data_IF_256246534084
#
_entry.id   IF_256246534084
#
_cell.length_a   1.000
_cell.length_b   1.000
_cell.length_c   1.000
_cell.angle_alpha   90.00
_cell.angle_beta   90.00
_cell.angle_gamma   90.00
#
_symmetry.space_group_name_H-M   'P 1'
#
loop_
_entity.id
_entity.type
_entity.pdbx_description
1 polymer ?
#
# COMPACT_ATOMS: atom_id res chain seq x y z
N UNK A 1 -4.05 30.52 -8.02
CA UNK A 1 -5.22 30.10 -9.15
C UNK A 1 -4.63 30.27 -10.66
N UNK A 2 -5.04 29.65 -11.59
CA UNK A 2 -5.08 29.75 -13.10
C UNK A 2 -6.30 30.79 -13.50
N UNK A 3 -5.96 31.68 -13.98
CA UNK A 3 -7.44 33.03 -14.29
C UNK A 3 -7.03 32.56 -15.62
N UNK A 4 -8.16 32.73 -16.45
CA UNK A 4 -8.83 32.95 -17.60
C UNK A 4 -9.28 34.32 -17.49
N UNK A 5 -9.07 35.23 -18.41
CA UNK A 5 -9.85 36.39 -18.47
C UNK A 5 -9.84 37.05 -20.05
N UNK A 6 -10.62 37.96 -20.20
CA UNK A 6 -10.89 38.55 -21.71
C UNK A 6 -11.03 40.29 -21.23
N UNK A 7 -10.43 40.47 -22.22
CA UNK A 7 -10.52 42.20 -22.05
C UNK A 7 -10.76 42.56 -23.34
N UNK A 8 -12.10 43.86 -23.49
CA UNK A 8 -12.36 44.30 -24.58
C UNK A 8 -12.67 46.03 -24.60
N UNK A 9 -11.67 46.91 -25.03
CA UNK A 9 -11.73 48.27 -25.32
C UNK A 9 -12.35 48.23 -26.70
N UNK A 10 -13.16 49.37 -26.72
CA UNK A 10 -13.67 50.23 -27.49
C UNK A 10 -13.34 51.62 -27.31
N UNK A 11 -13.46 52.29 -28.71
CA UNK A 11 -13.47 54.20 -28.08
C UNK A 11 -14.84 54.74 -26.55
N UNK A 12 -15.67 53.74 -26.25
CA UNK A 12 -16.49 54.17 -25.54
C UNK A 12 -16.67 53.50 -24.34
N UNK A 13 -16.24 52.20 -24.41
CA UNK A 13 -15.95 51.03 -23.35
C UNK A 13 -14.59 50.37 -23.02
N UNK A 14 -14.67 50.35 -22.12
CA UNK A 14 -13.86 49.17 -21.19
C UNK A 14 -14.38 48.21 -20.50
N UNK A 15 -14.09 46.55 -21.02
CA UNK A 15 -14.79 45.59 -20.38
C UNK A 15 -13.61 44.69 -19.57
N UNK A 16 -13.79 43.89 -18.58
CA UNK A 16 -13.09 42.75 -17.98
C UNK A 16 -13.91 42.02 -17.67
N UNK A 17 -13.81 40.81 -18.05
CA UNK A 17 -14.38 39.55 -17.46
C UNK A 17 -13.31 38.41 -16.97
N UNK A 18 -13.29 37.76 -15.56
CA UNK A 18 -13.26 36.30 -15.54
C UNK A 18 -14.01 35.47 -15.96
N UNK A 19 -13.71 34.96 -17.13
CA UNK A 19 -14.10 33.88 -17.66
C UNK A 19 -13.66 32.39 -17.13
N UNK A 20 -12.81 31.89 -16.21
CA UNK A 20 -12.59 30.58 -15.72
C UNK A 20 -11.78 30.85 -14.33
N UNK A 21 -11.80 30.30 -13.64
CA UNK A 21 -10.95 30.13 -12.24
C UNK A 21 -11.07 28.79 -12.00
N UNK A 22 -9.69 28.51 -12.05
CA UNK A 22 -9.30 26.89 -11.49
C UNK A 22 -7.95 27.17 -10.12
N UNK A 23 -7.82 25.89 -9.82
CA UNK A 23 -7.13 25.45 -8.76
C UNK A 23 -5.85 25.27 -9.81
N UNK A 24 -4.40 25.96 -9.17
CA UNK A 24 -3.18 26.14 -10.19
C UNK A 24 -2.52 24.78 -9.53
N UNK A 25 -2.52 23.88 -10.98
CA UNK A 25 -1.32 23.17 -10.64
C UNK A 25 -0.06 23.09 -10.81
N UNK A 26 0.32 23.12 -9.50
CA UNK A 26 1.54 23.59 -9.11
C UNK A 26 2.80 22.24 -9.31
N UNK A 27 3.74 23.03 -9.45
CA UNK A 27 5.18 21.97 -9.52
C UNK A 27 5.27 21.57 -7.86
N UNK A 28 5.52 20.52 -7.34
CA UNK A 28 6.14 20.28 -5.91
C UNK A 28 6.84 21.59 -5.24
N UNK A 29 7.95 22.32 -5.67
CA UNK A 29 9.03 23.20 -5.40
C UNK A 29 8.14 24.32 -5.08
N UNK A 30 7.24 24.73 -6.25
CA UNK A 30 6.39 26.17 -6.29
C UNK A 30 4.99 25.79 -4.97
N UNK A 31 4.64 24.50 -5.05
CA UNK A 31 3.49 24.63 -4.37
C UNK A 31 3.99 24.53 -2.23
N UNK A 32 5.27 24.50 -2.28
CA UNK A 32 5.52 23.95 -1.14
C UNK A 32 6.31 25.86 -0.71
N UNK A 33 6.55 26.24 -1.67
CA UNK A 33 7.60 27.97 -0.93
C UNK A 33 5.81 28.63 -1.13
N UNK A 34 5.30 28.71 -2.08
CA UNK A 34 4.24 29.59 -1.63
C UNK A 34 3.40 28.97 -0.81
N UNK A 35 2.92 27.87 -0.45
CA UNK A 35 1.87 27.68 0.81
C UNK A 35 2.68 28.21 2.09
N UNK A 36 4.02 28.01 2.37
CA UNK A 36 4.65 27.98 3.63
C UNK A 36 4.30 29.86 3.39
N UNK A 37 5.10 30.35 2.51
CA UNK A 37 4.76 31.79 2.58
C UNK A 37 3.34 32.23 2.85
N UNK A 38 2.12 31.68 2.50
CA UNK A 38 1.00 32.00 2.74
C UNK A 38 0.63 31.67 4.07
N UNK A 39 1.31 30.50 4.89
CA UNK A 39 1.01 30.19 5.97
C UNK A 39 1.68 31.16 7.35
N UNK A 40 2.77 31.86 6.59
CA UNK A 40 3.85 32.15 7.81
C UNK A 40 3.16 33.86 7.54
N UNK A 41 2.79 34.17 6.20
CA UNK A 41 1.11 35.29 6.51
C UNK A 41 0.45 35.12 6.74
N UNK A 42 -0.23 34.80 7.55
CA UNK A 42 -1.17 33.95 8.28
C UNK A 42 -2.88 34.03 7.23
N UNK A 43 -2.61 33.57 6.14
CA UNK A 43 -3.53 33.46 4.91
C UNK A 43 -4.00 32.73 4.64
N UNK A 44 -3.18 31.11 5.39
CA UNK A 44 -3.88 29.70 5.22
C UNK A 44 -3.69 29.35 6.65
N UNK A 45 -4.47 28.22 6.95
CA UNK A 45 -4.53 27.46 8.42
C UNK A 45 -2.94 26.56 8.54
N UNK A 46 -2.81 26.12 9.48
CA UNK A 46 -2.11 24.53 9.38
C UNK A 46 -2.71 23.43 8.50
N UNK A 47 -3.95 23.56 8.54
CA UNK A 47 -4.79 22.40 8.01
C UNK A 47 -5.00 22.21 6.35
N UNK A 48 -4.85 23.82 6.27
CA UNK A 48 -5.02 23.99 4.65
C UNK A 48 -3.71 23.69 4.04
N UNK A 49 -2.51 24.05 4.53
CA UNK A 49 -1.13 23.84 4.18
C UNK A 49 -1.57 21.99 3.59
N UNK A 50 -1.70 21.08 4.83
CA UNK A 50 -1.90 19.91 3.92
C UNK A 50 -2.58 19.42 3.40
N UNK A 51 -3.93 20.30 2.57
CA UNK A 51 -5.14 19.87 1.82
C UNK A 51 -3.93 20.24 0.51
N UNK A 52 -3.63 21.70 0.26
CA UNK A 52 -2.87 21.94 -0.92
C UNK A 52 -1.26 21.08 -1.26
N UNK A 53 -0.80 20.81 -0.07
CA UNK A 53 0.57 20.12 -0.73
C UNK A 53 -0.02 18.35 -0.30
N UNK A 54 0.02 17.91 -1.57
CA UNK A 54 -0.08 16.55 -1.78
C UNK A 54 1.08 15.96 -1.96
N UNK A 55 0.68 14.51 -1.86
CA UNK A 55 2.04 13.87 -1.98
C UNK A 55 2.50 13.72 -2.63
N UNK A 56 2.48 13.98 -4.11
CA UNK A 56 3.46 13.85 -5.22
C UNK A 56 4.03 15.15 -5.13
N UNK A 57 3.39 16.33 -4.21
CA UNK A 57 4.29 17.32 -4.57
C UNK A 57 5.91 17.14 -3.57
N UNK A 58 5.83 16.14 -2.34
CA UNK A 58 6.72 15.78 -1.60
C UNK A 58 7.63 14.98 -2.78
N UNK A 59 6.87 14.03 -3.02
CA UNK A 59 8.11 12.88 -4.36
C UNK A 59 8.74 13.32 -5.28
N UNK A 60 8.40 14.77 -5.58
CA UNK A 60 9.04 15.40 -6.77
C UNK A 60 10.53 15.77 -6.85
N UNK A 61 10.69 15.56 -5.07
CA UNK A 61 12.48 16.47 -4.82
C UNK A 61 12.71 15.73 -3.73
N UNK A 62 12.15 14.43 -3.14
CA UNK A 62 12.13 13.74 -2.09
C UNK A 62 12.65 12.42 -3.15
N UNK A 63 12.10 11.48 -4.26
CA UNK A 63 12.29 10.98 -5.07
C UNK A 63 14.03 10.74 -5.46
N UNK A 64 14.28 9.38 -5.36
CA UNK A 64 15.37 9.61 -5.45
C UNK A 64 15.60 9.87 -7.22
N UNK A 65 16.46 9.99 -8.09
CA UNK A 65 16.84 10.10 -9.63
C UNK A 65 17.61 9.59 -10.05
N UNK A 66 17.23 8.38 -11.41
CA UNK A 66 18.44 7.53 -11.90
C UNK A 66 19.26 8.49 -12.04
N UNK A 67 20.29 7.40 -12.12
CA UNK A 67 21.91 8.40 -12.30
C UNK A 67 22.37 8.32 -13.74
N UNK A 68 23.18 9.23 -13.80
CA UNK A 68 23.36 9.69 -15.34
C UNK A 68 23.40 8.59 -16.20
N UNK A 69 24.66 8.00 -15.53
CA UNK A 69 25.31 6.81 -16.09
C UNK A 69 24.90 5.79 -16.41
N UNK A 70 23.26 5.46 -15.60
CA UNK A 70 22.21 4.43 -15.69
C UNK A 70 21.91 4.25 -17.49
N UNK A 71 22.08 5.86 -17.55
CA UNK A 71 21.48 6.10 -19.05
C UNK A 71 22.55 5.52 -20.43
N UNK A 72 23.66 5.32 -20.39
CA UNK A 72 24.53 4.46 -21.31
C UNK A 72 24.60 3.38 -21.17
N UNK A 73 23.25 2.31 -20.15
CA UNK A 73 23.18 1.15 -20.15
C UNK A 73 22.00 0.72 -20.12
N UNK A 74 21.25 1.60 -19.88
CA UNK A 74 19.71 1.43 -20.30
C UNK A 74 18.89 1.78 -21.24
N UNK A 75 18.25 0.64 -22.22
CA UNK A 75 17.72 0.58 -23.53
C UNK A 75 16.36 1.31 -23.36
N UNK A 76 15.96 2.50 -23.84
CA UNK A 76 14.85 3.07 -24.22
C UNK A 76 13.84 1.85 -24.68
N UNK A 77 12.47 1.68 -24.30
CA UNK A 77 11.68 0.48 -24.53
C UNK A 77 10.43 1.53 -25.48
N UNK A 78 9.95 2.57 -24.79
CA UNK A 78 8.54 3.62 -25.15
C UNK A 78 8.55 4.39 -24.71
N UNK A 79 8.17 6.17 -25.22
CA UNK A 79 7.60 6.64 -24.54
C UNK A 79 6.32 6.93 -23.94
N UNK A 80 5.49 7.87 -23.09
CA UNK A 80 4.55 8.13 -22.86
C UNK A 80 3.96 9.24 -22.33
N UNK A 81 2.90 8.94 -21.43
CA UNK A 81 2.66 10.14 -20.71
C UNK A 81 2.47 10.26 -19.24
N UNK A 82 3.52 10.60 -18.23
CA UNK A 82 3.69 10.40 -17.27
C UNK A 82 2.74 11.43 -16.22
N UNK A 83 1.98 11.01 -15.54
CA UNK A 83 0.91 11.31 -14.37
C UNK A 83 2.19 11.84 -13.38
N UNK A 84 2.82 11.54 -12.26
CA UNK A 84 3.74 12.45 -11.78
C UNK A 84 4.51 12.66 -12.22
N UNK A 85 5.10 14.00 -12.07
CA UNK A 85 6.41 15.31 -12.02
C UNK A 85 7.18 14.74 -11.59
N UNK A 86 8.68 14.54 -12.08
CA UNK A 86 9.83 14.13 -11.74
C UNK A 86 9.80 12.58 -10.80
N UNK A 87 9.07 12.05 -11.11
CA UNK A 87 9.21 10.32 -9.95
C UNK A 87 10.08 9.87 -10.99
N UNK A 88 11.09 9.08 -10.74
CA UNK A 88 11.50 7.17 -11.28
C UNK A 88 11.34 6.18 -10.04
N UNK A 89 11.52 5.00 -11.15
CA UNK A 89 11.24 3.85 -10.21
C UNK A 89 11.73 2.37 -10.92
N UNK A 90 12.56 1.92 -10.44
CA UNK A 90 12.85 0.11 -11.02
C UNK A 90 11.84 -1.09 -10.40
N UNK A 91 11.04 -1.53 -11.28
CA UNK A 91 9.98 -2.53 -10.46
C UNK A 91 9.88 -3.55 -11.71
N UNK A 92 9.27 -4.66 -10.76
CA UNK A 92 9.09 -5.96 -11.98
C UNK A 92 7.73 -5.45 -12.60
N UNK A 93 7.33 -6.27 -13.96
CA UNK A 93 6.04 -6.18 -14.73
C UNK A 93 5.42 -6.96 -14.50
N UNK A 94 3.86 -6.63 -14.25
CA UNK A 94 3.39 -8.09 -14.00
C UNK A 94 2.09 -7.34 -15.31
N UNK A 95 0.98 -7.74 -15.64
CA UNK A 95 0.23 -8.20 -16.25
C UNK A 95 -1.40 -8.29 -15.43
N UNK A 96 -1.50 -9.14 -14.44
CA UNK A 96 -2.53 -9.76 -14.10
C UNK A 96 -2.95 -9.81 -12.47
N UNK A 97 -3.85 -9.20 -12.02
CA UNK A 97 -3.90 -8.73 -10.62
C UNK A 97 -3.39 -9.71 -9.51
N UNK A 98 -3.65 -10.64 -10.13
CA UNK A 98 -2.92 -12.13 -9.54
C UNK A 98 -1.45 -12.04 -9.32
N UNK A 99 -0.71 -12.13 -10.42
CA UNK A 99 0.44 -12.09 -10.09
C UNK A 99 1.40 -10.91 -9.54
N UNK A 100 0.07 -9.86 -9.76
CA UNK A 100 1.06 -8.99 -9.22
C UNK A 100 0.58 -8.37 -7.56
N UNK A 101 -0.49 -9.15 -6.94
CA UNK A 101 -0.73 -9.28 -5.88
C UNK A 101 0.30 -10.25 -4.77
N UNK A 102 0.38 -10.99 -5.87
CA UNK A 102 1.27 -12.39 -5.28
C UNK A 102 2.89 -11.64 -5.24
N UNK A 103 3.55 -11.19 -6.20
CA UNK A 103 4.74 -10.64 -6.20
C UNK A 103 4.75 -9.53 -5.36
N UNK A 104 3.62 -8.55 -4.73
CA UNK A 104 3.71 -7.88 -3.51
C UNK A 104 3.49 -8.61 -1.90
N UNK A 105 2.74 -9.58 -1.90
CA UNK A 105 2.96 -10.50 -0.54
C UNK A 105 4.31 -11.34 -0.42
N UNK A 106 5.29 -10.85 -1.42
CA UNK A 106 6.69 -11.71 -1.22
C UNK A 106 7.59 -10.47 -1.07
N UNK A 107 7.02 -9.35 -0.99
CA UNK A 107 7.81 -7.83 -0.80
C UNK A 107 8.70 -7.52 -2.44
N UNK A 108 8.15 -7.79 -3.04
CA UNK A 108 8.48 -7.46 -4.67
C UNK A 108 8.22 -5.71 -4.65
N UNK A 109 9.21 -5.54 -5.90
CA UNK A 109 8.89 -4.09 -6.41
C UNK A 109 8.03 -4.49 -7.56
N UNK A 110 6.63 -3.89 -7.42
CA UNK A 110 5.66 -4.46 -8.68
C UNK A 110 5.18 -3.11 -9.20
N UNK A 111 5.61 -3.52 -10.95
CA UNK A 111 4.78 -2.55 -11.81
C UNK A 111 4.03 -3.30 -12.59
N UNK A 112 2.47 -2.74 -12.16
CA UNK A 112 1.35 -3.68 -13.38
C UNK A 112 1.07 -2.68 -13.98
N UNK A 113 0.81 -3.57 -15.03
CA UNK A 113 0.33 -3.09 -16.62
C UNK A 113 -0.43 -3.91 -16.97
N UNK A 114 -1.83 -2.67 -17.45
CA UNK A 114 -3.25 -3.25 -18.11
C UNK A 114 -2.94 -2.35 -19.56
N UNK A 115 -3.76 -2.99 -20.58
CA UNK A 115 -4.45 -2.11 -21.60
C UNK A 115 -5.43 -1.24 -21.18
N UNK A 116 -6.31 -1.02 -20.56
CA UNK A 116 -7.26 -0.06 -19.92
C UNK A 116 -7.35 -0.50 -18.46
N UNK A 117 -7.07 0.44 -17.09
CA UNK A 117 -7.41 0.56 -15.88
C UNK A 117 -9.15 0.90 -15.46
N UNK A 118 -9.63 0.01 -15.04
CA UNK A 118 -11.21 0.48 -14.61
C UNK A 118 -11.36 1.24 -13.11
N UNK A 119 -12.25 1.89 -13.00
CA UNK A 119 -11.97 2.18 -11.75
C UNK A 119 -12.32 0.83 -10.22
N UNK A 120 -12.68 -0.47 -11.06
CA UNK A 120 -12.92 -1.40 -9.91
C UNK A 120 -11.40 -2.13 -9.62
N UNK A 121 -10.45 -1.16 -10.94
CA UNK A 121 -8.99 -1.54 -10.64
C UNK A 121 -8.28 -0.96 -9.33
N UNK A 122 -8.69 0.14 -8.67
CA UNK A 122 -8.37 0.91 -7.56
C UNK A 122 -7.89 0.27 -6.45
N UNK A 123 -7.99 -0.76 -6.20
CA UNK A 123 -8.17 -1.82 -5.07
C UNK A 123 -6.35 -2.36 -5.10
N UNK A 124 -6.23 -3.08 -6.33
CA UNK A 124 -5.11 -3.69 -6.69
C UNK A 124 -3.96 -2.31 -7.05
N UNK A 125 -4.50 -1.50 -7.67
CA UNK A 125 -3.69 -0.37 -8.02
C UNK A 125 -2.90 0.63 -7.37
N UNK A 126 -3.57 0.61 -6.03
CA UNK A 126 -3.28 1.20 -4.31
C UNK A 126 -2.01 0.64 -4.22
N UNK A 127 -2.18 -0.84 -4.59
CA UNK A 127 -1.03 -1.84 -3.32
C UNK A 127 -0.11 -2.00 -4.71
N UNK A 128 0.30 -1.37 -5.52
CA UNK A 128 1.16 -1.34 -6.82
C UNK A 128 2.48 0.02 -6.68
N UNK A 129 4.07 -0.53 -6.78
CA UNK A 129 5.32 0.17 -6.54
C UNK A 129 4.95 1.60 -8.46
N UNK A 130 4.51 0.83 -9.09
CA UNK A 130 4.67 1.59 -10.45
C UNK A 130 3.17 0.81 -11.40
N UNK A 131 2.60 1.95 -12.42
CA UNK A 131 1.30 1.50 -13.20
C UNK A 131 1.43 2.25 -14.62
N UNK A 132 1.40 1.50 -15.45
CA UNK A 132 1.75 1.57 -16.72
C UNK A 132 0.17 0.75 -17.62
N UNK A 133 -0.48 1.82 -18.32
CA UNK A 133 -1.31 1.85 -18.94
C UNK A 133 -0.94 2.03 -20.17
N UNK A 134 -1.83 0.89 -21.61
CA UNK A 134 -1.36 0.97 -23.21
C UNK A 134 -2.25 2.57 -23.19
N UNK A 135 -3.50 2.18 -22.26
CA UNK A 135 -4.74 3.60 -23.20
C UNK A 135 -4.26 4.95 -22.22
N UNK A 136 -5.31 5.87 -22.84
CA UNK A 136 -5.12 7.39 -21.84
C UNK A 136 -5.34 7.29 -20.31
N UNK A 137 -4.90 8.95 -20.10
CA UNK A 137 -5.20 9.19 -18.49
C UNK A 137 -6.31 9.02 -18.24
N UNK A 138 -7.16 7.59 -17.84
CA UNK A 138 -8.57 7.65 -16.79
C UNK A 138 -7.97 8.55 -15.95
N UNK A 139 -9.15 9.60 -15.76
CA UNK A 139 -9.07 10.84 -14.34
C UNK A 139 -9.27 10.02 -13.17
N UNK A 140 -9.64 8.54 -12.62
CA UNK A 140 -9.31 8.01 -11.38
C UNK A 140 -7.92 7.01 -11.42
N UNK A 141 -7.19 7.08 -12.28
CA UNK A 141 -5.72 6.38 -12.22
C UNK A 141 -4.98 7.76 -12.09
N UNK A 142 -5.07 8.81 -12.56
CA UNK A 142 -4.49 9.73 -12.61
C UNK A 142 -4.58 10.53 -10.70
N UNK A 143 -6.21 10.23 -10.31
CA UNK A 143 -6.41 10.40 -8.97
C UNK A 143 -5.63 9.53 -7.79
N UNK A 144 -5.77 8.77 -8.47
CA UNK A 144 -4.79 7.56 -7.48
C UNK A 144 -3.46 7.48 -7.33
N UNK A 145 -2.48 8.01 -8.68
CA UNK A 145 -1.37 7.89 -8.44
C UNK A 145 -0.92 9.32 -8.17
N UNK A 146 -1.72 10.52 -8.06
CA UNK A 146 -1.21 11.57 -7.29
C UNK A 146 -1.14 11.62 -5.90
N UNK A 147 -2.44 11.06 -5.65
CA UNK A 147 -2.81 11.28 -4.16
C UNK A 147 -1.41 10.14 -3.21
N UNK A 148 -1.58 8.83 -3.63
CA UNK A 148 -0.62 7.90 -3.49
C UNK A 148 0.71 8.07 -3.59
N UNK A 149 1.28 9.04 -4.76
CA UNK A 149 2.40 9.53 -5.38
C UNK A 149 2.64 8.07 -5.83
N UNK A 150 1.95 7.04 -6.95
CA UNK A 150 2.43 5.74 -7.44
C UNK A 150 3.31 6.65 -9.02
N UNK A 151 3.94 6.33 -9.45
CA UNK A 151 4.72 6.85 -10.42
C UNK A 151 4.13 5.56 -12.28
N UNK A 152 3.23 7.02 -12.53
CA UNK A 152 2.90 6.02 -14.01
C UNK A 152 3.32 6.73 -15.12
N UNK A 153 3.08 5.73 -16.17
CA UNK A 153 3.19 6.05 -17.77
C UNK A 153 2.01 5.57 -18.02
N UNK A 154 1.50 6.50 -19.06
CA UNK A 154 0.00 6.15 -19.89
C UNK A 154 0.22 6.01 -21.26
N UNK A 155 -1.13 6.26 -22.23
CA UNK A 155 -0.48 5.96 -23.47
C UNK A 155 0.31 5.18 -24.25
N UNK A 156 0.81 4.21 -23.46
CA UNK A 156 1.82 3.76 -24.58
C UNK A 156 1.63 3.25 -25.57
N UNK A 157 0.08 2.91 -26.38
CA UNK A 157 0.06 2.73 -27.54
C UNK A 157 0.04 3.31 -29.01
N UNK A 158 0.31 4.93 -28.25
CA UNK A 158 0.56 5.87 -28.89
C UNK A 158 2.00 5.77 -29.45
N UNK A 159 2.57 5.37 -29.06
CA UNK A 159 4.24 5.07 -29.21
C UNK A 159 4.76 3.17 -29.85
N UNK A 160 3.14 3.04 -30.38
CA UNK A 160 2.93 1.81 -31.12
C UNK A 160 3.57 0.71 -30.04
N UNK A 161 2.81 0.70 -29.10
CA UNK A 161 2.89 -0.47 -28.19
C UNK A 161 1.98 -0.97 -27.59
N UNK A 162 2.03 -2.54 -27.76
CA UNK A 162 0.83 -3.40 -27.58
C UNK A 162 1.24 -4.51 -26.57
N UNK A 163 0.08 -4.89 -25.90
CA UNK A 163 0.02 -5.74 -25.17
C UNK A 163 -0.34 -7.09 -25.55
N UNK A 164 0.35 -8.55 -26.06
CA UNK A 164 -0.48 -9.51 -26.16
C UNK A 164 -1.02 -10.24 -25.51
N UNK A 165 -1.74 -11.21 -25.85
CA UNK A 165 -2.59 -12.28 -24.55
C UNK A 165 -1.65 -13.46 -23.76
N UNK A 166 -0.60 -13.04 -24.02
CA UNK A 166 0.80 -14.67 -23.34
C UNK A 166 1.16 -13.26 -22.75
N UNK A 167 0.79 -12.04 -21.67
CA UNK A 167 1.46 -11.59 -20.91
C UNK A 167 3.24 -10.74 -21.51
N UNK A 168 2.92 -10.30 -22.82
CA UNK A 168 3.76 -9.30 -23.18
C UNK A 168 3.76 -8.34 -23.50
N UNK A 169 4.71 -7.07 -23.32
CA UNK A 169 4.90 -5.85 -24.23
C UNK A 169 5.33 -5.94 -25.24
N UNK A 170 5.02 -5.78 -26.41
CA UNK A 170 5.90 -6.07 -27.88
C UNK A 170 6.00 -3.89 -27.83
N UNK A 171 7.03 -3.46 -28.65
CA UNK A 171 6.96 -2.07 -29.29
C UNK A 171 6.99 -1.57 -30.73
N UNK A 172 6.94 -0.81 -30.91
CA UNK A 172 7.20 -0.60 -32.83
C UNK A 172 8.20 -1.24 -33.31
N UNK A 173 9.35 -1.75 -32.52
CA UNK A 173 10.60 -1.83 -32.99
C UNK A 173 10.57 -3.43 -32.95
N UNK A 174 9.79 -4.18 -32.53
CA UNK A 174 9.79 -5.59 -32.26
C UNK A 174 10.62 -6.44 -30.73
N UNK A 175 10.90 -4.94 -30.01
CA UNK A 175 11.32 -5.59 -28.92
C UNK A 175 10.27 -6.25 -27.40
N UNK A 176 10.79 -7.31 -27.02
CA UNK A 176 9.89 -7.71 -25.82
C UNK A 176 9.76 -7.65 -24.71
N UNK A 177 9.17 -7.20 -23.44
CA UNK A 177 9.06 -7.46 -22.33
C UNK A 177 8.00 -8.41 -21.87
N UNK A 178 8.49 -9.41 -20.68
CA UNK A 178 7.71 -10.55 -20.35
C UNK A 178 7.22 -10.14 -18.82
N UNK A 179 6.63 -10.45 -18.26
CA UNK A 179 6.48 -11.04 -16.61
C UNK A 179 7.33 -11.47 -16.38
N UNK A 180 7.21 -10.25 -15.02
CA UNK A 180 8.48 -10.34 -13.95
C UNK A 180 9.79 -9.82 -14.63
N UNK A 181 9.81 -9.60 -15.58
CA UNK A 181 11.33 -8.23 -16.15
C UNK A 181 11.27 -7.22 -15.63
N UNK A 182 12.43 -6.73 -15.38
CA UNK A 182 12.37 -5.35 -14.68
C UNK A 182 12.70 -4.32 -15.75
N UNK A 183 11.77 -3.07 -14.95
CA UNK A 183 11.57 -2.05 -16.25
C UNK A 183 11.73 -0.98 -15.19
N UNK A 184 12.36 -0.20 -15.55
CA UNK A 184 12.47 1.29 -14.90
C UNK A 184 11.26 2.59 -15.94
N UNK A 185 10.49 3.57 -15.31
CA UNK A 185 10.09 4.13 -15.75
C UNK A 185 10.64 5.77 -14.74
N UNK A 186 10.79 6.66 -16.32
CA UNK A 186 11.38 7.86 -15.85
C UNK A 186 10.43 9.09 -16.00
N UNK A 187 9.65 9.23 -14.90
CA UNK A 187 8.63 10.65 -14.96
C UNK A 187 9.12 11.50 -15.95
N UNK A 188 10.51 11.98 -15.66
CA UNK A 188 10.77 13.26 -16.38
C UNK A 188 11.37 13.11 -17.78
N UNK A 189 12.08 12.20 -18.31
CA UNK A 189 11.90 11.92 -19.41
C UNK A 189 10.74 10.77 -20.41
N UNK A 190 9.75 10.57 -19.49
CA UNK A 190 8.50 9.95 -20.03
C UNK A 190 8.99 8.72 -20.92
N UNK A 191 9.51 8.14 -20.43
CA UNK A 191 9.79 6.94 -20.91
C UNK A 191 10.12 5.52 -19.89
N UNK A 192 9.85 4.61 -20.71
CA UNK A 192 10.20 3.04 -20.17
C UNK A 192 11.37 2.89 -20.57
N UNK A 193 12.26 1.95 -19.29
CA UNK A 193 13.49 1.29 -20.21
C UNK A 193 13.18 -0.02 -19.61
N UNK A 194 14.08 -1.14 -20.18
CA UNK A 194 14.24 -2.37 -20.00
C UNK A 194 15.45 -2.46 -18.90
N UNK A 195 15.22 -3.63 -18.06
CA UNK A 195 16.27 -3.54 -17.24
C UNK A 195 16.25 -2.44 -16.05
N UNK A 196 16.92 -2.91 -14.73
CA UNK A 196 16.75 -2.14 -13.55
C UNK A 196 18.07 -1.10 -13.60
N UNK A 197 17.75 0.00 -13.27
CA UNK A 197 18.35 1.36 -13.09
C UNK A 197 19.42 1.11 -11.79
N UNK A 198 20.50 2.08 -11.82
CA UNK A 198 21.09 2.45 -10.77
C UNK A 198 20.90 3.96 -9.92
N UNK A 199 20.24 4.01 -8.99
CA UNK A 199 19.59 5.29 -8.32
C UNK A 199 21.02 6.31 -7.60
N UNK A 200 20.75 7.64 -7.85
CA UNK A 200 21.35 8.21 -7.16
C UNK A 200 20.22 9.42 -6.00
N UNK A 201 20.81 9.66 -4.83
CA UNK A 201 20.29 10.06 -3.58
C UNK A 201 19.36 10.91 -3.79
N UNK A 202 18.03 11.13 -3.74
CA UNK A 202 17.62 12.64 -3.71
C UNK A 202 18.63 14.08 -3.21
N UNK A 203 18.85 15.15 -3.99
CA UNK A 203 19.77 16.05 -3.69
C UNK A 203 19.54 17.17 -2.54
N UNK A 204 18.13 17.01 -2.59
CA UNK A 204 17.49 17.74 -1.40
C UNK A 204 17.90 17.47 0.30
N UNK A 205 17.81 16.28 0.20
CA UNK A 205 17.77 15.53 1.18
C UNK A 205 18.97 15.34 1.92
N UNK A 206 19.82 15.06 0.96
CA UNK A 206 21.34 14.92 1.39
C UNK A 206 21.43 16.09 1.85
N UNK A 207 21.41 17.52 0.91
CA UNK A 207 22.17 18.84 1.49
C UNK A 207 21.45 19.23 2.75
N UNK A 208 20.18 18.74 3.31
CA UNK A 208 19.50 18.82 4.28
C UNK A 208 20.20 18.24 5.54
N UNK A 209 20.43 16.86 5.32
CA UNK A 209 21.97 16.24 6.16
C UNK A 209 23.04 16.74 6.22
N UNK A 210 23.48 17.43 5.67
CA UNK A 210 24.48 18.18 5.76
C UNK A 210 25.77 17.64 4.48
N UNK A 211 25.08 16.86 3.62
CA UNK A 211 26.17 15.80 3.23
C UNK A 211 26.51 16.79 1.59
N UNK A 212 27.55 16.56 1.21
CA UNK A 212 28.04 17.45 -0.15
C UNK A 212 27.41 17.56 -1.28
N UNK A 213 26.76 18.44 -2.10
CA UNK A 213 26.09 18.24 -2.86
C UNK A 213 26.22 19.70 -3.86
N UNK A 214 26.47 19.22 -5.36
CA UNK A 214 26.46 20.13 -6.29
C UNK A 214 25.75 20.79 -6.47
N UNK A 215 25.72 22.23 -6.31
CA UNK A 215 24.38 23.13 -6.38
C UNK A 215 24.99 24.59 -7.41
N UNK A 216 24.54 24.54 -8.77
CA UNK A 216 25.25 25.74 -9.60
C UNK A 216 24.93 27.09 -8.69
N UNK A 217 25.47 27.94 -8.80
CA UNK A 217 25.14 29.64 -8.17
C UNK A 217 23.61 29.89 -8.40
N UNK A 218 23.52 29.67 -9.95
CA UNK A 218 21.93 29.96 -9.89
C UNK A 218 20.56 28.96 -9.44
N UNK A 219 21.09 27.82 -9.16
CA UNK A 219 20.40 26.95 -8.35
C UNK A 219 20.32 27.61 -6.60
N UNK A 220 21.49 27.82 -6.13
CA UNK A 220 21.82 28.23 -4.82
C UNK A 220 20.22 28.25 -3.91
N UNK A 221 20.22 29.59 -3.86
CA UNK A 221 18.61 30.51 -3.54
C UNK A 221 17.64 29.72 -3.61
N UNK A 222 17.57 28.77 -5.00
CA UNK A 222 16.75 28.03 -4.93
C UNK A 222 16.20 26.88 -4.28
N UNK A 223 17.72 26.33 -3.93
CA UNK A 223 17.73 25.15 -3.33
C UNK A 223 17.63 25.36 -1.44
N UNK A 224 18.20 26.38 -1.58
CA UNK A 224 17.77 27.05 -0.05
C UNK A 224 16.23 27.19 0.62
N UNK A 225 15.49 28.11 -0.27
CA UNK A 225 14.22 28.19 -0.06
C UNK A 225 13.68 26.70 -0.25
N UNK A 226 13.87 26.13 -0.84
CA UNK A 226 13.43 24.87 -0.82
C UNK A 226 13.47 23.57 0.52
N UNK A 227 14.82 24.02 0.89
CA UNK A 227 15.06 23.45 2.19
C UNK A 227 14.72 23.82 3.25
N UNK A 228 14.39 25.55 3.41
CA UNK A 228 13.67 25.89 4.73
C UNK A 228 12.17 25.78 4.63
N UNK A 229 11.39 25.64 2.92
CA UNK A 229 9.70 25.34 3.27
C UNK A 229 9.58 24.14 3.57
N UNK A 230 10.71 22.86 2.97
CA UNK A 230 10.54 21.82 3.42
C UNK A 230 10.52 21.36 4.88
N UNK A 231 11.54 22.15 5.34
CA UNK A 231 11.65 21.55 6.92
C UNK A 231 10.71 22.60 7.54
N UNK A 232 10.07 23.88 7.46
CA UNK A 232 9.09 24.32 7.77
C UNK A 232 7.83 23.21 7.65
N UNK A 233 6.96 22.91 6.74
CA UNK A 233 6.27 22.20 6.74
C UNK A 233 6.12 20.76 6.99
N UNK A 234 7.55 20.48 7.21
CA UNK A 234 8.08 19.44 7.99
C UNK A 234 7.56 19.11 9.83
N UNK A 235 7.79 20.83 9.97
CA UNK A 235 7.79 21.19 11.66
C UNK A 235 5.90 21.23 11.43
N UNK A 236 5.12 22.03 10.57
CA UNK A 236 4.21 21.82 11.03
C UNK A 236 3.48 20.81 10.55
N UNK A 237 3.64 19.78 10.27
CA UNK A 237 3.27 18.55 10.34
C UNK A 237 3.49 17.52 11.47
N UNK A 238 5.05 17.61 11.86
CA UNK A 238 4.71 17.17 13.32
C UNK A 238 4.08 17.39 14.52
N UNK A 239 3.86 19.00 14.70
CA UNK A 239 2.37 19.32 15.37
C UNK A 239 1.24 18.76 14.88
N UNK A 240 0.67 18.72 13.97
CA UNK A 240 -0.70 17.89 13.41
C UNK A 240 -0.71 16.66 14.27
N UNK A 241 0.40 15.98 14.76
CA UNK A 241 0.34 14.48 14.73
C UNK A 241 -0.32 14.64 16.06
N UNK A 242 -0.94 15.44 16.90
CA UNK A 242 -1.49 15.38 17.93
C UNK A 242 -3.15 15.67 18.01
N UNK A 243 -3.63 15.79 16.60
CA UNK A 243 -5.54 16.17 16.25
C UNK A 243 -4.91 15.14 15.09
N UNK A 244 -4.53 14.76 14.35
CA UNK A 244 -4.50 13.66 13.43
C UNK A 244 -5.45 12.64 13.25
N UNK A 245 -6.45 13.02 12.23
CA UNK A 245 -6.59 11.66 11.61
C UNK A 245 -6.71 10.70 10.91
N UNK A 246 -6.91 9.44 11.29
CA UNK A 246 -6.38 8.29 10.51
C UNK A 246 -5.55 8.71 9.29
N UNK A 247 -6.39 9.31 8.18
CA UNK A 247 -6.50 9.53 6.48
C UNK A 247 -4.82 10.15 6.45
N UNK A 248 -4.60 11.23 7.62
CA UNK A 248 -3.55 12.18 7.42
C UNK A 248 -2.07 11.16 8.30
N UNK A 249 -2.89 10.03 9.09
CA UNK A 249 -1.63 9.25 9.36
C UNK A 249 -1.01 8.28 8.82
N UNK A 250 -2.15 7.85 7.82
CA UNK A 250 -1.77 7.37 6.08
C UNK A 250 -0.83 7.91 5.50
N UNK A 251 -1.22 9.32 4.94
CA UNK A 251 -0.63 10.14 4.45
C UNK A 251 0.63 10.58 4.64
N UNK A 252 1.08 10.45 6.13
CA UNK A 252 2.31 10.90 6.86
C UNK A 252 3.35 9.39 6.79
N UNK A 253 3.25 8.24 6.87
CA UNK A 253 3.57 7.53 6.58
C UNK A 253 3.67 7.26 5.64
N UNK A 254 2.94 6.70 4.43
CA UNK A 254 3.20 6.85 3.42
C UNK A 254 4.01 7.44 2.26
N UNK A 255 4.11 8.88 2.88
CA UNK A 255 4.70 10.11 1.86
C UNK A 255 6.03 10.64 2.73
N UNK A 256 5.53 10.62 3.92
CA UNK A 256 7.00 11.78 4.59
C UNK A 256 7.89 11.41 5.70
N UNK A 257 7.38 9.94 5.76
CA UNK A 257 8.22 8.99 6.94
C UNK A 257 8.46 7.79 6.18
N UNK A 258 8.14 7.53 4.70
CA UNK A 258 8.70 6.29 4.65
C UNK A 258 10.22 5.38 4.43
N UNK A 259 10.85 6.62 4.45
CA UNK A 259 12.17 6.12 4.94
C UNK A 259 12.88 5.91 6.46
N UNK A 260 11.79 6.50 7.13
CA UNK A 260 12.14 6.46 8.44
C UNK A 260 10.86 5.95 9.48
N UNK A 261 11.68 4.40 9.30
CA UNK A 261 10.56 3.39 10.24
C UNK A 261 10.21 3.51 11.18
N UNK A 262 11.03 4.68 11.82
CA UNK A 262 11.38 4.36 13.37
C UNK A 262 10.05 5.74 13.89
N UNK A 263 10.28 6.59 12.93
CA UNK A 263 9.46 7.93 13.20
C UNK A 263 8.33 7.73 12.65
N UNK A 264 8.22 6.88 11.62
CA UNK A 264 6.90 6.30 11.37
C UNK A 264 6.11 5.44 12.25
N UNK A 265 6.75 4.50 13.36
CA UNK A 265 6.35 3.46 14.17
C UNK A 265 5.69 4.53 15.08
N UNK A 266 6.72 4.95 15.35
CA UNK A 266 6.80 6.11 16.61
C UNK A 266 4.96 6.97 16.55
N UNK A 267 4.73 7.65 15.41
CA UNK A 267 3.73 8.43 15.18
C UNK A 267 2.62 7.48 15.07
N UNK A 268 2.11 6.14 14.53
CA UNK A 268 1.36 5.31 14.64
C UNK A 268 1.32 5.30 15.95
N UNK A 269 2.35 3.99 16.55
CA UNK A 269 1.97 4.35 18.13
C UNK A 269 1.86 4.97 19.28
N UNK A 270 2.03 6.02 19.18
CA UNK A 270 1.31 7.37 19.82
C UNK A 270 -0.20 7.46 19.18
N UNK A 271 -0.35 7.54 18.26
CA UNK A 271 -1.39 8.06 17.93
C UNK A 271 -2.49 7.08 18.09
N UNK A 272 -2.36 5.45 17.23
CA UNK A 272 -2.85 4.51 18.26
C UNK A 272 -3.47 4.71 19.73
N UNK A 273 -2.34 4.85 20.68
CA UNK A 273 -2.93 5.16 22.03
C UNK A 273 -3.59 5.49 22.27
N UNK A 274 -4.39 7.02 21.72
CA UNK A 274 -4.84 7.94 22.42
C UNK A 274 -6.08 7.55 21.72
N UNK A 275 -6.31 7.02 20.31
CA UNK A 275 -7.55 7.27 19.30
C UNK A 275 -7.77 5.49 19.54
N UNK A 276 -7.00 3.84 19.79
CA UNK A 276 -7.81 2.73 19.89
C UNK A 276 -8.53 2.66 19.57
N UNK A 277 -10.27 3.15 20.01
CA UNK A 277 -11.85 2.84 20.32
C UNK A 277 -12.21 3.17 18.51
N UNK A 278 -11.23 4.87 18.37
CA UNK A 278 -12.07 5.58 16.90
C UNK A 278 -10.77 4.43 15.45
N UNK A 279 -9.87 3.94 15.93
CA UNK A 279 -9.61 3.04 14.88
C UNK A 279 -9.63 1.78 14.70
N UNK A 280 -9.99 1.26 15.84
CA UNK A 280 -10.95 0.11 15.67
C UNK A 280 -12.42 0.29 14.84
N UNK A 281 -13.04 1.49 14.98
CA UNK A 281 -14.45 1.77 14.57
C UNK A 281 -14.31 2.23 13.01
N UNK A 282 -13.01 2.29 12.24
CA UNK A 282 -12.58 3.01 11.43
C UNK A 282 -12.46 1.59 10.48
N UNK A 283 -11.78 0.84 10.86
CA UNK A 283 -10.92 -0.36 10.59
C UNK A 283 -12.65 -1.11 10.09
N UNK A 284 -13.23 -1.19 11.62
CA UNK A 284 -14.49 -2.36 10.79
C UNK A 284 -15.63 -1.23 10.03
N UNK A 285 -15.37 -0.30 9.72
CA UNK A 285 -16.41 0.68 8.57
C UNK A 285 -15.94 0.45 7.46
N UNK A 286 -14.27 -0.02 7.15
CA UNK A 286 -13.82 -0.10 5.97
C UNK A 286 -14.76 -0.42 5.13
N UNK A 287 -14.52 -0.44 3.37
CA UNK A 287 -15.48 -1.11 2.37
C UNK A 287 -14.17 -1.39 1.45
N UNK A 288 -14.38 -2.17 0.45
CA UNK A 288 -13.61 -2.99 -0.32
C UNK A 288 -13.02 -1.95 -1.09
N UNK A 289 -11.13 -2.05 -0.94
CA UNK A 289 -10.20 -0.80 -0.99
C UNK A 289 -9.74 -0.10 -0.43
N UNK A 290 -10.01 0.41 1.02
CA UNK A 290 -9.75 0.62 1.92
C UNK A 290 -8.38 0.09 2.62
N UNK A 291 -8.24 -1.33 2.00
CA UNK A 291 -7.31 -2.24 2.43
C UNK A 291 -6.02 -2.09 2.71
N UNK A 292 -5.61 -1.32 1.70
CA UNK A 292 -4.07 -1.05 1.84
C UNK A 292 -3.48 0.34 2.49
N UNK A 293 -4.39 0.85 2.87
CA UNK A 293 -4.44 2.33 3.38
C UNK A 293 -4.46 1.74 5.41
N UNK A 294 -5.01 1.23 5.90
CA UNK A 294 -5.38 0.97 6.32
C UNK A 294 -4.26 -0.48 7.61
N UNK A 295 -3.94 -1.23 6.21
CA UNK A 295 -3.08 -1.99 6.89
C UNK A 295 -1.71 -1.58 7.01
N UNK A 296 -1.16 -0.60 6.23
CA UNK A 296 0.07 0.31 6.46
C UNK A 296 0.36 0.76 7.72
N UNK A 297 -0.88 1.20 8.42
CA UNK A 297 -0.69 1.67 9.91
C UNK A 297 -0.63 0.54 10.67
N UNK A 298 -1.35 -0.48 10.50
CA UNK A 298 -1.80 -1.50 11.48
C UNK A 298 0.12 -2.30 11.34
N UNK A 299 0.39 -2.44 10.14
CA UNK A 299 1.58 -3.11 10.25
C UNK A 299 3.08 -2.50 10.93
N UNK A 300 2.85 -0.96 11.05
CA UNK A 300 3.79 -0.52 12.20
C UNK A 300 3.19 -0.28 13.33
N UNK A 301 2.21 -0.62 13.87
CA UNK A 301 1.96 -1.20 15.42
C UNK A 301 2.58 -2.18 15.86
N UNK A 302 3.06 -1.66 17.14
CA UNK A 302 3.98 -2.87 18.29
C UNK A 302 3.05 -4.24 18.26
N UNK A 303 3.61 -5.13 18.98
CA UNK A 303 2.47 -6.45 18.97
C UNK A 303 1.69 -6.41 19.74
N UNK A 304 2.08 -5.55 21.34
CA UNK A 304 1.26 -5.12 22.09
C UNK A 304 -0.12 -4.33 22.23
N UNK A 305 0.08 -3.55 20.84
CA UNK A 305 -1.08 -2.27 19.86
C UNK A 305 -1.74 -2.98 19.38
N UNK A 306 -1.12 -4.19 18.53
CA UNK A 306 -1.72 -5.15 17.72
C UNK A 306 -2.59 -5.98 18.61
N UNK A 307 -2.19 -6.48 19.70
CA UNK A 307 -3.04 -7.33 20.54
C UNK A 307 -4.31 -6.41 20.86
N UNK A 308 -4.08 -5.39 21.62
CA UNK A 308 -5.07 -4.28 22.15
C UNK A 308 -6.16 -4.42 21.40
N UNK A 309 -5.88 -4.21 19.60
CA UNK A 309 -6.53 -3.73 18.42
C UNK A 309 -7.61 -4.85 18.54
N UNK A 310 -6.92 -6.21 18.40
CA UNK A 310 -7.72 -7.79 17.98
C UNK A 310 -8.78 -7.70 19.53
N UNK A 311 -7.90 -7.50 20.31
CA UNK A 311 -9.19 -7.46 21.79
C UNK A 311 -10.27 -6.62 21.50
N UNK A 312 -10.15 -5.70 21.26
CA UNK A 312 -11.49 -4.55 21.47
C UNK A 312 -12.16 -5.23 19.95
N UNK A 313 -11.14 -5.20 18.73
CA UNK A 313 -12.34 -5.67 17.72
C UNK A 313 -13.18 -6.71 17.66
N UNK A 314 -12.47 -8.16 18.19
CA UNK A 314 -13.47 -9.08 19.05
C UNK A 314 -14.13 -8.98 19.99
N UNK A 315 -14.24 -7.88 20.31
CA UNK A 315 -15.03 -8.08 22.00
C UNK A 315 -16.55 -7.11 20.75
N UNK A 316 -15.89 -6.03 20.14
CA UNK A 316 -16.93 -5.45 19.17
C UNK A 316 -18.02 -6.26 18.44
N UNK A 317 -17.45 -7.14 17.79
CA UNK A 317 -17.45 -8.33 16.52
C UNK A 317 -18.68 -9.08 17.42
N UNK A 318 -18.40 -9.64 18.67
CA UNK A 318 -18.71 -10.60 19.17
C UNK A 318 -20.06 -9.67 19.71
N UNK A 319 -20.40 -8.55 20.08
CA UNK A 319 -21.41 -7.91 20.88
C UNK A 319 -22.05 -7.64 19.82
N UNK A 320 -22.11 -6.93 18.57
CA UNK A 320 -22.55 -6.61 17.37
C UNK A 320 -22.92 -7.55 16.53
N UNK A 321 -22.59 -8.96 16.79
CA UNK A 321 -22.64 -10.04 15.73
C UNK A 321 -21.65 -9.87 14.22
N UNK A 322 -20.67 -8.78 14.38
CA UNK A 322 -20.49 -8.37 12.90
C UNK A 322 -19.03 -9.86 12.71
N UNK A 323 -18.44 -10.19 11.16
CA UNK A 323 -17.73 -10.90 10.78
C UNK A 323 -17.53 -10.36 9.37
N UNK A 324 -16.20 -11.27 8.88
CA UNK A 324 -15.94 -11.11 7.44
C UNK A 324 -16.07 -9.35 6.97
N UNK A 325 -17.08 -9.65 5.61
CA UNK A 325 -17.67 -8.75 5.16
C UNK A 325 -18.03 -7.45 5.91
N UNK A 326 -19.20 -7.72 6.54
CA UNK A 326 -19.33 -7.06 7.87
C UNK A 326 -18.46 -6.69 8.83
N UNK A 327 -17.48 -7.35 9.34
CA UNK A 327 -16.25 -6.84 10.03
C UNK A 327 -15.09 -5.69 9.29
N UNK A 328 -15.94 -4.75 8.40
CA UNK A 328 -14.87 -3.59 8.13
C UNK A 328 -14.26 -4.77 6.67
N UNK A 329 -15.21 -5.39 5.60
CA UNK A 329 -14.47 -6.02 4.43
C UNK A 329 -13.27 -6.83 4.34
N UNK A 330 -13.53 -8.06 5.39
CA UNK A 330 -12.08 -8.45 6.12
C UNK A 330 -11.46 -8.31 6.55
N UNK A 331 -11.17 -7.26 6.75
CA UNK A 331 -10.06 -6.48 7.26
C UNK A 331 -9.19 -6.97 8.41
N UNK A 332 -10.30 -7.78 9.22
CA UNK A 332 -9.22 -8.78 10.73
C UNK A 332 -8.91 -9.42 10.17
N UNK A 333 -9.33 -10.28 9.37
CA UNK A 333 -9.27 -11.29 8.42
C UNK A 333 -7.07 -10.91 7.70
N UNK A 334 -7.64 -9.71 6.85
CA UNK A 334 -6.34 -9.46 5.76
C UNK A 334 -5.18 -9.44 7.11
N UNK A 335 -5.46 -8.54 8.28
CA UNK A 335 -4.04 -8.24 9.49
C UNK A 335 -3.85 -9.50 9.95
N UNK A 336 -4.33 -10.76 10.11
CA UNK A 336 -4.36 -12.14 10.51
C UNK A 336 -3.42 -12.70 8.86
N UNK A 337 -3.72 -12.21 8.25
CA UNK A 337 -2.81 -12.69 7.01
C UNK A 337 -1.61 -12.96 6.96
N UNK A 338 -0.58 -12.67 7.96
CA UNK A 338 0.86 -12.36 8.01
C UNK A 338 0.67 -13.15 9.43
N UNK A 339 2.39 -13.41 9.54
CA UNK A 339 2.77 -14.53 10.41
C UNK A 339 2.75 -13.91 12.39
N UNK A 340 1.98 -14.24 13.06
CA UNK A 340 2.31 -13.65 14.44
C UNK A 340 3.35 -14.79 15.58
N UNK A 341 3.82 -13.97 16.15
CA UNK A 341 4.69 -14.72 16.87
C UNK A 341 3.86 -15.32 18.06
N UNK A 342 4.58 -16.57 18.68
CA UNK A 342 3.76 -17.34 19.91
C UNK A 342 3.62 -16.38 20.92
N UNK A 343 3.77 -15.29 21.32
CA UNK A 343 3.62 -14.28 22.40
C UNK A 343 2.15 -13.25 22.22
N UNK A 344 2.18 -13.65 20.36
CA UNK A 344 1.13 -13.05 20.45
C UNK A 344 -0.70 -13.99 20.71
N UNK A 345 -0.64 -15.29 20.20
CA UNK A 345 -1.67 -15.90 20.36
C UNK A 345 -2.20 -16.26 21.80
N UNK A 346 -0.94 -16.21 22.58
CA UNK A 346 -0.51 -16.93 24.02
C UNK A 346 -2.38 -15.53 24.69
N UNK A 347 -1.81 -14.51 24.32
CA UNK A 347 -2.46 -13.42 25.02
C UNK A 347 -4.08 -12.89 24.57
N UNK A 348 -4.55 -14.29 23.93
CA UNK A 348 -6.01 -14.62 23.86
C UNK A 348 -6.88 -15.67 24.09
N UNK A 349 -7.83 -15.67 24.89
CA UNK A 349 -8.93 -16.85 25.41
C UNK A 349 -9.13 -17.49 24.23
N UNK A 350 -9.75 -18.84 24.59
CA UNK A 350 -10.49 -19.74 23.37
C UNK A 350 -11.74 -18.60 22.56
N UNK A 351 -12.14 -18.46 23.24
CA UNK A 351 -13.63 -17.61 22.09
C UNK A 351 -12.97 -16.78 21.49
N UNK A 352 -11.66 -15.33 22.00
CA UNK A 352 -11.25 -14.78 21.44
C UNK A 352 -10.64 -15.05 20.00
N UNK A 353 -9.42 -16.17 20.47
CA UNK A 353 -8.85 -17.35 19.14
C UNK A 353 -9.70 -17.26 17.96
N UNK A 354 -10.88 -18.37 18.67
CA UNK A 354 -12.03 -18.99 17.65
C UNK A 354 -12.44 -17.47 17.16
N UNK A 355 -13.00 -16.53 17.27
CA UNK A 355 -13.27 -15.81 16.16
C UNK A 355 -12.23 -14.88 15.44
N UNK A 356 -10.64 -15.17 15.90
CA UNK A 356 -9.38 -14.39 14.73
C UNK A 356 -9.49 -15.83 13.94
N UNK A 357 -9.72 -16.70 14.40
CA UNK A 357 -9.65 -17.94 13.34
C UNK A 357 -10.75 -17.98 12.22
N UNK A 358 -11.90 -17.41 12.55
CA UNK A 358 -13.12 -17.01 11.80
C UNK A 358 -12.72 -15.68 10.79
N UNK A 359 -12.11 -15.34 10.74
CA UNK A 359 -12.03 -14.07 10.51
C UNK A 359 -10.87 -14.13 9.23
N UNK A 360 -9.75 -15.11 9.80
CA UNK A 360 -8.55 -15.22 9.28
C UNK A 360 -8.98 -16.12 7.57
N UNK A 361 -10.23 -16.99 8.21
CA UNK A 361 -10.87 -18.11 7.27
C UNK A 361 -11.42 -17.25 6.37
N UNK A 362 -12.51 -16.72 6.76
CA UNK A 362 -13.00 -15.26 5.54
C UNK A 362 -12.15 -14.60 4.47
N UNK A 363 -11.23 -14.53 5.38
CA UNK A 363 -10.77 -13.51 4.62
C UNK A 363 -9.75 -14.41 3.31
N UNK A 364 -9.00 -15.42 4.04
CA UNK A 364 -8.29 -16.56 2.89
C UNK A 364 -9.39 -17.07 1.96
N UNK A 365 -11.25 -16.91 1.81
CA UNK A 365 -11.89 -17.63 1.30
C UNK A 365 -12.50 -16.32 0.51
N UNK A 366 -12.31 -15.12 0.77
CA UNK A 366 -11.92 -13.70 0.01
C UNK A 366 -11.46 -13.95 -0.70
N UNK A 367 -10.08 -13.86 -0.12
CA UNK A 367 -9.10 -13.88 -1.44
C UNK A 367 -8.81 -14.89 -2.62
N UNK A 368 -9.61 -16.13 -2.26
CA UNK A 368 -9.73 -17.57 -3.49
C UNK A 368 -10.83 -16.80 -3.95
N UNK A 369 -11.95 -15.97 -3.89
CA UNK A 369 -12.61 -15.47 -4.72
C UNK A 369 -12.25 -14.53 -5.52
N UNK A 370 -11.49 -13.43 -4.97
CA UNK A 370 -10.50 -12.19 -5.67
C UNK A 370 -9.68 -13.06 -7.22
N UNK A 371 -9.20 -14.33 -6.66
CA UNK A 371 -8.42 -14.85 -7.27
C UNK A 371 -9.00 -15.57 -8.70
N UNK A 372 -10.07 -16.65 -8.24
CA UNK A 372 -11.32 -17.57 -8.83
C UNK A 372 -11.82 -16.11 -9.56
N UNK A 373 -12.27 -14.62 -9.94
CA UNK A 373 -13.14 -13.97 -10.64
C UNK A 373 -12.31 -13.46 -11.62
N UNK A 374 -10.83 -13.17 -11.49
CA UNK A 374 -10.20 -12.71 -12.41
C UNK A 374 -10.07 -11.33 -12.38
N UNK A 375 -9.86 -10.60 -13.99
CA UNK A 375 -10.17 -9.29 -14.00
C UNK A 375 -11.89 -8.70 -13.61
N UNK A 376 -12.51 -9.64 -13.53
CA UNK A 376 -14.37 -9.19 -13.28
C UNK A 376 -14.64 -8.75 -12.22
N UNK A 377 -14.06 -7.49 -12.24
CA UNK A 377 -14.98 -6.23 -11.41
C UNK A 377 -15.39 -6.88 -9.38
N UNK A 378 -14.60 -6.24 -8.83
CA UNK A 378 -15.01 -5.96 -6.88
C UNK A 378 -16.55 -5.57 -6.78
N UNK A 379 -17.04 -4.80 -7.64
CA UNK A 379 -18.50 -4.79 -7.45
C UNK A 379 -19.56 -6.18 -7.89
N UNK A 380 -18.84 -6.83 -8.30
CA UNK A 380 -19.79 -8.31 -8.70
C UNK A 380 -19.28 -8.77 -7.57
N UNK A 381 -17.62 -8.89 -7.32
CA UNK A 381 -17.64 -9.74 -5.55
C UNK A 381 -17.98 -9.27 -4.04
N UNK A 382 -19.01 -7.76 -4.49
CA UNK A 382 -19.70 -7.82 -3.52
C UNK A 382 -21.05 -8.27 -3.32
N UNK A 383 -21.68 -8.13 -4.97
CA UNK A 383 -23.21 -8.65 -5.11
C UNK A 383 -22.54 -10.33 -4.96
N UNK A 384 -21.93 -11.63 -5.23
CA UNK A 384 -21.46 -12.54 -4.84
C UNK A 384 -21.08 -12.51 -3.44
N UNK A 385 -20.75 -12.08 -2.67
CA UNK A 385 -20.48 -12.16 -1.44
C UNK A 385 -21.68 -12.04 -0.95
N UNK A 386 -22.95 -10.70 -0.70
CA UNK A 386 -24.28 -11.05 -0.34
C UNK A 386 -25.30 -11.74 -0.81
N UNK A 387 -25.04 -12.29 -2.24
CA UNK A 387 -26.35 -12.87 -2.92
C UNK A 387 -25.67 -14.63 -2.64
N UNK A 388 -24.39 -14.88 -2.97
CA UNK A 388 -24.05 -16.54 -2.90
C UNK A 388 -23.40 -16.36 -1.62
N UNK A 389 -22.49 -15.86 -1.17
CA UNK A 389 -21.68 -16.23 -0.31
C UNK A 389 -20.20 -16.53 -0.46
N UNK A 390 -19.32 -16.89 0.62
CA UNK A 390 -18.16 -17.08 0.08
C UNK A 390 -17.96 -18.73 -0.01
N UNK A 391 -17.25 -19.13 -1.36
CA UNK A 391 -16.88 -20.89 -1.29
C UNK A 391 -15.89 -21.45 -0.60
N UNK A 392 -16.03 -22.45 -0.56
CA UNK A 392 -15.33 -23.52 0.19
C UNK A 392 -13.73 -23.28 -0.23
N UNK A 393 -13.17 -23.02 1.03
CA UNK A 393 -11.46 -22.91 1.27
C UNK A 393 -11.29 -23.99 0.85
N UNK A 394 -9.95 -24.06 -0.10
CA UNK A 394 -8.86 -25.41 0.26
C UNK A 394 -8.36 -25.36 0.54
N UNK A 395 -8.29 -26.59 1.65
CA UNK A 395 -7.70 -26.93 3.04
C UNK A 395 -6.95 -28.05 3.09
N UNK A 396 -5.60 -27.46 2.36
CA UNK A 396 -4.56 -28.51 3.17
C UNK A 396 -3.56 -28.18 4.48
N UNK A 397 -2.71 -28.79 4.66
CA UNK A 397 -1.77 -28.55 5.67
C UNK A 397 -0.75 -27.48 5.48
N UNK A 398 -0.71 -27.11 4.43
CA UNK A 398 0.34 -25.81 3.41
C UNK A 398 -0.64 -24.53 3.90
N UNK A 399 -2.04 -24.59 3.67
CA UNK A 399 -2.72 -23.67 4.05
C UNK A 399 -2.80 -23.08 5.46
N UNK A 400 -2.61 -24.08 6.27
CA UNK A 400 -2.75 -23.56 7.64
C UNK A 400 -1.30 -23.49 8.22
N UNK A 401 -0.03 -23.54 7.56
CA UNK A 401 0.83 -23.53 8.04
C UNK A 401 1.87 -22.48 8.60
N UNK A 402 0.89 -21.02 8.30
CA UNK A 402 0.98 -19.61 9.26
C UNK A 402 1.09 -19.98 10.35
N UNK A 403 -0.35 -21.09 10.76
CA UNK A 403 -1.20 -20.80 11.92
C UNK A 403 0.17 -21.62 13.28
N UNK A 404 1.05 -22.32 12.43
CA UNK A 404 2.06 -22.97 13.47
C UNK A 404 2.08 -22.53 14.58
N UNK A 405 2.48 -21.12 14.68
CA UNK A 405 2.64 -20.14 16.07
C UNK A 405 1.75 -20.32 17.18
N UNK A 406 0.63 -20.72 16.52
CA UNK A 406 -0.96 -20.71 17.38
C UNK A 406 -1.00 -22.10 18.24
N UNK A 407 0.09 -23.28 16.94
CA UNK A 407 -0.19 -24.45 17.60
C UNK A 407 1.17 -24.35 18.52
N UNK A 408 1.94 -23.98 18.30
CA UNK A 408 3.51 -23.80 19.29
C UNK A 408 2.85 -23.32 20.76
N UNK A 409 1.73 -22.32 20.62
CA UNK A 409 1.00 -21.49 21.78
C UNK A 409 0.85 -22.26 22.88
N UNK A 410 0.28 -23.61 22.55
CA UNK A 410 0.07 -24.21 23.80
C UNK A 410 -1.73 -24.08 23.96
N UNK A 411 -2.19 -23.40 22.88
CA UNK A 411 -3.68 -22.91 22.54
C UNK A 411 -4.68 -24.46 22.85
N UNK A 412 -5.69 -24.42 24.05
CA UNK A 412 -6.55 -25.33 23.49
C UNK A 412 -7.48 -25.48 22.70
N UNK A 413 -7.16 -25.70 21.63
CA UNK A 413 -7.69 -26.25 20.41
C UNK A 413 -8.71 -26.43 20.18
N UNK A 414 -9.04 -27.83 21.22
CA UNK A 414 -10.60 -28.02 21.82
C UNK A 414 -11.49 -27.73 22.14
N UNK A 415 -10.96 -26.52 23.16
CA UNK A 415 -11.77 -25.23 24.05
C UNK A 415 -11.89 -24.45 22.66
N UNK A 416 -11.11 -23.61 21.71
CA UNK A 416 -11.03 -23.00 21.24
C UNK A 416 -12.21 -23.35 20.22
N UNK A 417 -12.15 -24.62 19.61
CA UNK A 417 -13.20 -25.34 18.95
C UNK A 417 -14.73 -25.29 19.19
N UNK A 418 -15.01 -25.46 20.47
CA UNK A 418 -16.04 -25.62 21.19
C UNK A 418 -16.55 -23.96 21.76
N UNK A 419 -15.69 -23.03 21.19
CA UNK A 419 -16.63 -21.81 21.38
C UNK A 419 -16.63 -21.08 20.46
N UNK A 420 -16.71 -21.56 19.37
CA UNK A 420 -16.91 -21.14 18.30
C UNK A 420 -18.05 -20.33 17.62
N UNK A 421 -18.57 -19.07 17.71
CA UNK A 421 -19.68 -18.35 17.50
C UNK A 421 -21.02 -19.18 16.61
N UNK A 422 -21.92 -19.25 17.00
CA UNK A 422 -22.62 -19.87 15.97
C UNK A 422 -23.42 -19.55 14.54
N UNK A 423 -22.80 -18.16 14.45
CA UNK A 423 -22.15 -17.65 12.93
C UNK A 423 -21.22 -17.44 12.64
N UNK A 424 -19.76 -18.58 12.60
CA UNK A 424 -18.93 -18.74 12.34
C UNK A 424 -18.89 -19.71 11.13
N UNK A 425 -17.87 -19.64 10.08
CA UNK A 425 -17.64 -20.12 8.77
C UNK A 425 -17.32 -21.56 9.60
N UNK A 426 -18.51 -23.01 8.72
CA UNK A 426 -18.34 -24.32 9.16
C UNK A 426 -16.10 -24.82 8.68
N UNK A 427 -15.75 -24.09 7.79
CA UNK A 427 -14.17 -24.68 7.96
C UNK A 427 -13.48 -23.67 9.02
N UNK A 428 -13.83 -23.03 9.74
CA UNK A 428 -13.08 -22.62 11.18
C UNK A 428 -12.72 -23.54 11.66
N UNK A 429 -13.81 -24.73 11.77
CA UNK A 429 -13.67 -25.86 12.91
C UNK A 429 -13.00 -26.99 12.40
N UNK A 430 -12.92 -27.24 10.93
CA UNK A 430 -11.62 -27.43 9.98
C UNK A 430 -10.31 -27.30 10.32
N UNK A 431 -10.03 -25.85 10.11
CA UNK A 431 -8.54 -25.48 10.40
C UNK A 431 -8.36 -25.77 11.95
N UNK A 432 -9.13 -25.79 13.04
CA UNK A 432 -8.68 -26.13 14.29
C UNK A 432 -8.19 -28.20 14.26
N UNK A 433 -9.11 -28.41 13.61
CA UNK A 433 -8.95 -29.82 13.55
C UNK A 433 -7.69 -30.18 12.21
N UNK A 434 -7.45 -29.97 11.47
CA UNK A 434 -5.95 -29.75 10.83
C UNK A 434 -4.67 -29.61 11.93
N UNK A 435 -4.84 -28.41 12.62
CA UNK A 435 -3.89 -27.81 13.32
C UNK A 435 -3.43 -28.80 14.28
N UNK A 436 -4.44 -29.83 14.98
CA UNK A 436 -4.28 -30.46 16.15
C UNK A 436 -3.51 -32.14 15.33
N UNK A 437 -3.35 -31.89 14.26
CA UNK A 437 -2.96 -32.96 13.30
C UNK A 437 -1.34 -33.15 13.93
N UNK A 438 -0.34 -34.28 14.14
CA UNK A 438 1.00 -34.65 14.28
C UNK A 438 2.12 -32.97 13.05
N UNK A 439 3.11 -32.71 13.69
CA UNK A 439 4.08 -31.91 13.09
C UNK A 439 4.28 -32.34 11.82
N UNK A 440 4.20 -33.78 11.60
CA UNK A 440 4.90 -34.32 10.93
C UNK A 440 4.14 -34.35 9.14
N UNK A 441 2.59 -34.09 9.44
CA UNK A 441 1.83 -33.57 8.84
C UNK A 441 1.83 -31.82 7.84
N UNK A 442 2.71 -31.26 8.13
CA UNK A 442 3.37 -30.32 7.72
C UNK A 442 4.70 -29.61 7.41
N UNK A 443 5.25 -30.39 8.01
CA UNK A 443 6.98 -30.35 8.03
C UNK A 443 7.45 -32.19 7.30
N UNK A 444 8.32 -31.87 6.49
CA UNK A 444 8.88 -33.00 6.06
C UNK A 444 10.19 -32.98 7.15
N UNK A 445 10.53 -34.27 8.20
CA UNK A 445 11.36 -34.61 8.94
C UNK A 445 11.80 -35.27 8.13
N UNK A 446 12.41 -35.38 7.25
CA UNK A 446 13.45 -36.22 6.30
C UNK A 446 14.30 -34.82 5.64
N UNK A 447 13.39 -33.93 5.27
CA UNK A 447 13.90 -33.01 4.67
C UNK A 447 14.49 -32.01 5.56
N UNK A 448 15.73 -31.56 5.17
CA UNK A 448 16.56 -30.95 6.49
C UNK A 448 15.67 -29.26 5.94
N UNK A 449 15.80 -29.11 4.76
CA UNK A 449 15.32 -27.07 4.58
C UNK A 449 13.42 -27.53 5.05
N UNK A 450 12.66 -28.07 5.75
CA UNK A 450 11.61 -28.31 5.74
C UNK A 450 11.40 -28.08 7.13
N UNK A 451 12.61 -28.79 8.28
CA UNK A 451 12.59 -28.65 9.29
C UNK A 451 13.28 -27.20 9.73
N UNK A 452 13.72 -26.56 9.05
CA UNK A 452 14.70 -25.82 9.39
C UNK A 452 13.90 -24.26 9.42
N UNK A 453 12.76 -24.31 8.67
CA UNK A 453 11.24 -23.18 9.11
C UNK A 453 11.10 -23.29 10.65
N UNK A 454 10.55 -24.83 10.83
CA UNK A 454 10.56 -24.94 12.69
C UNK A 454 11.24 -24.31 13.55
N UNK A 455 12.80 -24.98 13.10
CA UNK A 455 13.99 -24.67 14.01
C UNK A 455 13.70 -22.93 14.00
N UNK A 456 13.78 -22.43 13.00
CA UNK A 456 13.74 -21.05 13.11
C UNK A 456 12.36 -20.37 13.85
N UNK A 457 11.33 -20.31 13.49
CA UNK A 457 10.26 -20.37 14.59
C UNK A 457 10.55 -20.29 16.03
N UNK A 458 11.12 -21.91 16.29
CA UNK A 458 11.25 -22.44 17.87
C UNK A 458 12.33 -21.66 18.53
N UNK A 459 13.53 -20.93 17.74
CA UNK A 459 14.46 -20.22 17.51
C UNK A 459 14.22 -18.92 18.04
N UNK A 460 13.66 -18.21 17.58
CA UNK A 460 13.06 -16.69 17.99
C UNK A 460 12.09 -16.64 18.68
N UNK A 461 11.14 -17.62 19.06
CA UNK A 461 10.30 -17.88 20.43
C UNK A 461 11.08 -18.74 21.63
N UNK A 462 12.70 -18.45 21.56
CA UNK A 462 12.65 -19.63 22.92
C UNK A 462 12.36 -20.74 23.38
N UNK A 463 11.57 -21.89 22.09
CA UNK A 463 10.66 -22.65 22.49
C UNK A 463 11.62 -23.81 21.72
N UNK A 464 11.56 -25.18 23.06
CA UNK A 464 11.64 -26.62 21.97
C UNK A 464 11.43 -27.22 20.67
N UNK A 465 12.02 -27.11 20.19
CA UNK A 465 11.70 -27.99 18.48
C UNK A 465 10.55 -28.94 18.63
N UNK A 466 9.24 -29.27 18.52
CA UNK A 466 8.76 -30.40 18.70
C UNK A 466 8.88 -31.47 18.02
N UNK A 467 8.86 -32.63 18.19
CA UNK A 467 9.43 -34.06 17.38
C UNK A 467 7.83 -33.81 16.19
N UNK A 468 8.23 -35.25 15.40
CA UNK A 468 7.16 -35.63 14.32
C UNK A 468 6.13 -36.04 14.95
N UNK A 469 5.93 -36.28 15.77
CA UNK A 469 5.29 -37.08 16.48
C UNK A 469 3.58 -36.20 17.48
N UNK A 470 4.70 -35.00 18.21
CA UNK A 470 3.45 -34.07 18.57
C UNK A 470 2.70 -33.64 18.20
N UNK A 471 1.42 -32.98 19.05
CA UNK A 471 0.31 -32.69 18.37
C UNK A 471 -0.28 -31.69 19.42
#
# INVERSE_FOLDING_TARGET
MTIEFAVEATKRYQWFALLQLDEAGLAGRAAFISVVDMHQAGMISRKRVTEIIRPYHVRQFTSDTIDPDAFNVLDPFCSGVAVLPRAAVSARLYFTDETALKAKRQGEMVCFCKQTFLPTDSVVMREMDAIVSLTSAALHVVTICQSLGIPALLSLEKDGVSLHPDARLVNSSGRVIKEGDWITISSRRKTLYEGKAKFKPARLLRHMRGEPVQIDEHERDAFAAMAYAYRYYQQLIRGLKQDSTLADVIRLVNVELREESDEARQLVNGWFDDREAAYVEGVLKSDMGDHLSQNTVFDLLTLDRKIRFFKRASAKCQRERLSGYAAGAFMLGRFLAVRYPVAFWKRFSPPETACLLNEWVLFEKYMQLLSDMGERKILRARKTILTEGLNELFLQPGTVKRLIPLKLSGARLDEVKDSLPEWSDPQTAKVLDLLREPYRVFYDFEAKWSVAELEQICREETLPVPGPGDT
#
